data_IF_951726558208
#
_entry.id   IF_951726558208
#
_cell.length_a   1.000
_cell.length_b   1.000
_cell.length_c   1.000
_cell.angle_alpha   90.00
_cell.angle_beta   90.00
_cell.angle_gamma   90.00
#
_symmetry.space_group_name_H-M   'P 1'
#
loop_
_entity.id
_entity.type
_entity.pdbx_description
1 polymer ?
#
# COMPACT_ATOMS: atom_id res chain seq x y z
N UNK A 1 36.80 4.12 8.86
CA UNK A 1 35.88 3.84 7.86
C UNK A 1 34.20 2.98 7.36
N UNK A 2 33.37 3.94 7.68
CA UNK A 2 32.03 3.77 8.45
C UNK A 2 31.26 3.27 6.89
N UNK A 3 31.29 1.63 6.78
CA UNK A 3 30.07 0.95 5.82
C UNK A 3 28.92 1.84 6.08
N UNK A 4 28.45 3.14 5.32
CA UNK A 4 27.08 3.75 5.59
C UNK A 4 26.18 3.07 4.85
N UNK A 5 25.28 1.99 5.02
CA UNK A 5 24.77 1.10 4.46
C UNK A 5 24.00 2.08 3.71
N UNK A 6 24.10 2.38 2.02
CA UNK A 6 23.64 3.48 1.10
C UNK A 6 21.92 3.03 1.21
N UNK A 7 20.86 3.42 2.32
CA UNK A 7 19.49 3.19 2.38
C UNK A 7 19.15 4.23 1.29
N UNK A 8 18.26 4.20 0.15
CA UNK A 8 17.45 4.78 -0.55
C UNK A 8 16.56 4.84 -0.16
N UNK A 9 15.89 6.62 0.44
CA UNK A 9 15.04 7.22 0.90
C UNK A 9 13.23 6.86 0.60
N UNK A 10 13.42 6.58 -0.62
CA UNK A 10 11.98 6.16 -1.79
C UNK A 10 12.39 5.09 -2.95
N UNK A 11 11.58 4.36 -2.51
CA UNK A 11 11.36 2.90 -3.67
C UNK A 11 10.51 3.42 -4.40
N UNK A 12 10.29 3.20 -6.42
CA UNK A 12 9.53 3.65 -6.35
C UNK A 12 7.46 2.72 -6.28
N UNK A 13 7.82 1.73 -5.87
CA UNK A 13 6.50 0.15 -5.57
C UNK A 13 7.06 -0.16 -3.70
N UNK A 14 5.58 0.47 -2.98
CA UNK A 14 5.87 -0.02 -1.66
C UNK A 14 5.91 -1.15 -1.90
N UNK A 15 5.84 -2.20 -2.45
CA UNK A 15 5.98 -3.97 -2.19
C UNK A 15 7.34 -3.82 -1.80
N UNK A 16 8.37 -3.24 -2.62
CA UNK A 16 9.96 -3.43 -2.43
C UNK A 16 10.19 -2.82 -1.39
N UNK A 17 9.53 -1.57 -0.44
CA UNK A 17 9.74 -1.19 0.72
C UNK A 17 9.09 -2.37 2.04
N UNK A 18 8.31 -3.09 1.84
CA UNK A 18 7.92 -3.57 2.87
C UNK A 18 8.74 -4.89 2.55
N UNK A 19 8.66 -5.20 1.76
CA UNK A 19 10.18 -6.37 1.59
C UNK A 19 11.09 -6.16 2.14
N UNK A 20 11.83 -4.96 2.06
CA UNK A 20 12.77 -4.44 2.80
C UNK A 20 12.76 -4.31 4.50
N UNK A 21 11.68 -3.86 4.65
CA UNK A 21 11.04 -3.52 5.71
C UNK A 21 11.28 -5.00 6.89
N UNK A 22 10.58 -5.72 6.13
CA UNK A 22 10.05 -7.00 7.04
C UNK A 22 11.74 -8.19 6.91
N UNK A 23 12.75 -7.53 5.99
CA UNK A 23 13.71 -8.47 5.73
C UNK A 23 15.03 -8.07 6.76
N UNK A 24 15.00 -6.66 6.60
CA UNK A 24 16.30 -5.71 7.25
C UNK A 24 15.71 -5.31 8.65
N UNK A 25 14.66 -5.00 8.99
CA UNK A 25 14.29 -3.95 10.53
C UNK A 25 14.60 -4.83 11.84
N UNK A 26 14.46 -6.15 11.39
CA UNK A 26 15.31 -6.89 12.99
C UNK A 26 16.27 -6.99 13.40
N UNK A 27 17.37 -6.83 11.44
CA UNK A 27 18.85 -6.89 11.99
C UNK A 27 19.31 -5.96 12.43
N UNK A 28 19.10 -4.42 11.63
CA UNK A 28 19.01 -3.42 11.97
C UNK A 28 18.90 -3.00 13.23
N UNK A 29 17.58 -3.35 14.07
CA UNK A 29 17.61 -3.30 15.40
C UNK A 29 18.57 -4.16 16.18
N UNK A 30 18.93 -5.19 16.16
CA UNK A 30 20.15 -5.63 16.95
C UNK A 30 21.35 -5.31 16.69
N UNK A 31 21.50 -4.73 15.08
CA UNK A 31 23.41 -3.97 15.24
C UNK A 31 23.01 -2.37 15.81
N UNK A 32 22.18 -1.56 15.98
CA UNK A 32 21.75 -0.70 16.69
C UNK A 32 22.07 -1.11 18.33
N UNK A 33 21.34 -2.01 18.86
CA UNK A 33 21.25 -2.56 20.31
C UNK A 33 22.78 -3.02 20.72
N UNK A 34 23.46 -3.31 19.97
CA UNK A 34 24.95 -3.59 20.16
C UNK A 34 25.76 -2.50 20.55
N UNK A 35 25.00 -1.68 19.21
CA UNK A 35 25.76 -0.40 19.41
C UNK A 35 25.97 0.33 20.38
N UNK A 36 24.55 0.73 20.86
CA UNK A 36 23.88 1.41 22.16
C UNK A 36 24.41 0.34 23.49
N UNK A 37 25.88 -0.96 23.38
CA UNK A 37 25.65 -1.71 24.38
C UNK A 37 24.76 -2.52 24.91
N UNK A 38 23.75 -2.45 24.18
CA UNK A 38 22.59 -3.61 24.06
C UNK A 38 22.84 -5.29 24.21
N UNK A 39 23.00 -6.24 24.69
CA UNK A 39 23.30 -7.32 24.59
C UNK A 39 21.52 -7.68 23.86
N UNK A 40 21.21 -7.52 22.59
CA UNK A 40 19.76 -8.43 22.55
C UNK A 40 20.13 -9.69 21.53
N UNK A 41 19.67 -10.56 21.20
CA UNK A 41 19.13 -11.43 21.07
C UNK A 41 19.09 -11.41 19.53
N UNK A 42 20.17 -12.03 18.61
CA UNK A 42 19.56 -12.11 17.16
C UNK A 42 18.52 -12.92 16.57
N UNK A 43 17.56 -12.18 16.35
CA UNK A 43 16.06 -12.54 16.16
C UNK A 43 16.39 -14.39 15.36
N UNK A 44 15.85 -14.88 15.69
CA UNK A 44 15.29 -16.62 14.87
C UNK A 44 15.52 -15.90 13.39
N UNK A 45 16.24 -16.59 12.22
CA UNK A 45 15.61 -16.65 10.84
C UNK A 45 14.08 -17.09 10.75
N UNK A 46 13.26 -15.92 10.06
CA UNK A 46 11.93 -16.19 9.80
C UNK A 46 11.80 -16.83 8.02
N UNK A 47 11.10 -17.52 8.15
CA UNK A 47 10.45 -17.90 6.42
C UNK A 47 10.17 -16.61 5.67
N UNK A 48 9.96 -16.78 4.18
CA UNK A 48 8.99 -15.65 3.93
C UNK A 48 7.79 -15.32 3.77
N UNK A 49 6.94 -16.80 4.35
CA UNK A 49 5.75 -16.51 4.45
C UNK A 49 5.38 -16.23 6.04
N UNK A 50 5.92 -16.16 7.08
CA UNK A 50 6.20 -15.90 8.69
C UNK A 50 5.89 -13.98 8.11
N UNK A 51 6.77 -13.40 7.32
CA UNK A 51 7.10 -12.37 7.46
C UNK A 51 6.42 -11.67 6.78
N UNK A 52 5.21 -12.02 5.73
CA UNK A 52 4.18 -11.89 4.84
C UNK A 52 3.36 -11.87 5.79
N UNK A 53 2.76 -12.90 6.57
CA UNK A 53 2.01 -13.00 8.26
C UNK A 53 2.27 -11.63 8.87
N UNK A 54 3.43 -11.54 8.95
CA UNK A 54 3.55 -10.58 9.93
C UNK A 54 2.97 -9.21 9.61
N UNK A 55 3.06 -8.46 8.10
CA UNK A 55 3.24 -7.57 7.10
C UNK A 55 1.47 -7.32 7.50
N UNK A 56 1.19 -8.32 7.30
CA UNK A 56 -0.47 -8.68 6.74
C UNK A 56 -1.16 -8.35 8.48
N UNK A 57 -0.32 -8.78 9.38
CA UNK A 57 -1.37 -8.64 10.84
C UNK A 57 -1.09 -7.70 11.60
N UNK A 58 0.17 -6.64 11.24
CA UNK A 58 0.65 -5.91 11.77
C UNK A 58 -1.00 -4.63 11.52
N UNK A 59 -1.45 -4.01 12.62
CA UNK A 59 -2.50 -3.14 12.59
C UNK A 59 -2.53 -1.64 11.79
N UNK A 60 -1.52 -1.02 11.67
CA UNK A 60 -1.00 0.13 10.51
C UNK A 60 -1.25 -0.63 9.20
N UNK A 61 -0.74 -1.74 8.46
CA UNK A 61 -0.98 -2.41 7.24
C UNK A 61 -2.34 -2.60 7.14
N UNK A 62 -3.17 -3.15 8.55
CA UNK A 62 -4.45 -3.17 7.92
C UNK A 62 -5.37 -1.83 7.81
N UNK A 63 -5.28 -0.93 8.76
CA UNK A 63 -5.42 0.28 8.28
C UNK A 63 -5.76 0.99 6.83
N UNK A 64 -4.25 0.97 6.96
CA UNK A 64 -3.96 1.07 5.19
C UNK A 64 -4.30 0.69 4.08
N UNK A 65 -4.71 -1.04 4.29
CA UNK A 65 -5.48 -1.69 3.12
C UNK A 65 -6.98 -1.19 3.74
N UNK A 66 -7.86 -0.88 4.76
CA UNK A 66 -9.00 -0.58 4.28
C UNK A 66 -9.18 1.11 4.05
N UNK A 67 -7.87 2.16 4.11
CA UNK A 67 -8.26 3.39 3.64
C UNK A 67 -8.19 2.82 1.87
N UNK A 68 -7.09 2.39 1.31
CA UNK A 68 -7.38 1.90 0.15
C UNK A 68 -8.51 1.25 -0.44
N UNK A 69 -9.10 0.13 0.15
CA UNK A 69 -10.67 0.10 -0.33
C UNK A 69 -11.72 1.17 -0.27
N UNK A 70 -11.71 2.11 0.68
CA UNK A 70 -12.49 3.28 0.94
C UNK A 70 -12.33 4.40 -0.18
N UNK A 71 -11.04 4.26 -0.76
CA UNK A 71 -10.85 5.34 -1.98
C UNK A 71 -11.28 4.43 -3.42
N UNK A 72 -11.15 2.89 -3.68
CA UNK A 72 -11.74 2.28 -4.53
C UNK A 72 -13.40 2.16 -4.83
N UNK A 73 -14.10 1.96 -3.38
CA UNK A 73 -15.55 2.19 -2.94
C UNK A 73 -15.98 3.58 -3.58
N UNK A 74 -15.21 4.71 -3.23
CA UNK A 74 -15.11 6.67 -3.48
C UNK A 74 -15.56 5.90 -4.86
N UNK A 75 -14.01 6.08 -5.90
CA UNK A 75 -14.04 5.84 -6.92
C UNK A 75 -14.91 5.13 -7.98
N UNK A 76 -15.64 3.87 -7.44
CA UNK A 76 -16.55 3.19 -7.96
C UNK A 76 -18.22 3.98 -7.96
N UNK A 77 -18.32 4.28 -6.96
CA UNK A 77 -19.77 5.02 -6.67
C UNK A 77 -19.71 6.59 -7.34
N UNK A 78 -18.62 7.30 -7.38
CA UNK A 78 -18.55 8.09 -8.46
C UNK A 78 -18.26 8.40 -9.80
N UNK A 79 -17.91 6.87 -10.64
CA UNK A 79 -18.17 6.80 -11.65
C UNK A 79 -19.54 6.12 -11.94
N UNK A 80 -20.42 5.61 -11.28
CA UNK A 80 -21.38 4.75 -11.34
C UNK A 80 -22.35 6.45 -11.54
N UNK A 81 -22.35 7.00 -10.98
CA UNK A 81 -22.92 8.27 -10.88
C UNK A 81 -22.86 9.31 -11.99
N UNK A 82 -21.50 9.50 -12.39
CA UNK A 82 -21.24 10.03 -13.66
C UNK A 82 -21.93 9.63 -14.88
N UNK A 83 -21.26 8.51 -15.20
CA UNK A 83 -21.79 7.11 -15.93
C UNK A 83 -23.63 7.24 -16.37
N UNK A 84 -24.29 7.51 -15.38
CA UNK A 84 -25.91 7.25 -15.48
C UNK A 84 -26.22 8.64 -15.81
N UNK A 85 -25.63 9.88 -15.36
CA UNK A 85 -26.18 10.72 -15.75
C UNK A 85 -25.82 11.62 -17.55
N UNK A 86 -24.44 10.73 -18.11
CA UNK A 86 -24.16 11.13 -18.91
C UNK A 86 -25.15 10.09 -19.77
N UNK A 87 -25.10 9.18 -19.48
CA UNK A 87 -26.19 8.04 -20.19
C UNK A 87 -27.93 8.88 -20.49
N UNK A 88 -27.98 9.22 -19.65
CA UNK A 88 -29.80 9.86 -19.48
C UNK A 88 -29.57 11.04 -20.67
N UNK A 89 -28.22 12.19 -20.27
CA UNK A 89 -28.33 13.45 -21.27
C UNK A 89 -28.02 12.59 -22.98
N UNK A 90 -27.61 11.43 -23.51
CA UNK A 90 -27.48 11.38 -24.02
C UNK A 90 -28.27 10.53 -24.83
N UNK A 91 -29.50 9.85 -24.23
CA UNK A 91 -30.72 9.22 -24.41
C UNK A 91 -31.73 10.57 -24.59
N UNK A 92 -31.98 11.17 -23.93
CA UNK A 92 -32.54 12.55 -24.01
C UNK A 92 -32.31 13.58 -24.90
N UNK A 93 -30.64 13.58 -25.68
CA UNK A 93 -30.42 14.54 -26.56
C UNK A 93 -30.66 13.18 -27.51
N UNK A 94 -30.66 12.47 -27.91
CA UNK A 94 -30.77 11.41 -28.94
C UNK A 94 -32.54 11.75 -29.67
N UNK A 95 -33.07 11.33 -28.28
CA UNK A 95 -34.67 11.27 -28.46
C UNK A 95 -34.91 12.93 -28.88
N UNK A 96 -34.33 13.61 -28.36
CA UNK A 96 -34.98 15.19 -29.22
C UNK A 96 -34.57 15.41 -30.56
N UNK A 97 -33.49 14.80 -30.90
CA UNK A 97 -32.51 15.38 -32.38
C UNK A 97 -33.62 14.25 -33.00
N UNK A 98 -34.43 12.82 -32.89
CA UNK A 98 -35.34 12.02 -33.69
C UNK A 98 -36.41 11.87 -33.74
N UNK A 99 -37.21 12.58 -32.83
CA UNK A 99 -38.45 12.88 -32.16
C UNK A 99 -38.77 14.45 -33.47
N UNK A 100 -38.05 15.13 -33.89
CA UNK A 100 -38.58 16.04 -34.97
C UNK A 100 -38.52 15.58 -36.17
N UNK A 101 -38.47 14.65 -36.64
CA UNK A 101 -38.56 14.64 -37.69
C UNK A 101 -40.07 13.53 -37.89
#
# INVERSE_FOLDING_TARGET
MMSIIFRPRYLQYKYIYDYRRSYYDNVLEAIESRRKGYRTNIPRPQTWAERVLRTHSDPFHKLESFDRYLEDVKLVTRSEVSGRIYSQYNCESFNKRYLKL
#
